data_IF_360430059152
#
_entry.id   IF_360430059152
#
_cell.length_a   1.000
_cell.length_b   1.000
_cell.length_c   1.000
_cell.angle_alpha   90.00
_cell.angle_beta   90.00
_cell.angle_gamma   90.00
#
_symmetry.space_group_name_H-M   'P 1'
#
loop_
_entity.id
_entity.type
_entity.pdbx_description
1 polymer ?
#
# COMPACT_ATOMS: atom_id res chain seq x y z
N UNK A 1 49.71 -0.61 -33.03
CA UNK A 1 48.61 -0.85 -31.98
C UNK A 1 47.50 -1.12 -32.41
N UNK A 2 46.75 -2.74 -32.83
CA UNK A 2 45.59 -2.56 -33.64
C UNK A 2 44.38 -1.30 -32.95
N UNK A 3 44.15 -0.83 -34.51
CA UNK A 3 42.71 0.60 -34.27
C UNK A 3 41.75 -0.13 -33.50
N UNK A 4 41.69 -1.29 -34.04
CA UNK A 4 40.43 -2.18 -33.63
C UNK A 4 40.44 -2.67 -31.67
N UNK A 5 41.64 -2.87 -31.42
CA UNK A 5 41.48 -3.28 -30.09
C UNK A 5 41.68 -2.07 -29.22
N UNK A 6 42.10 -0.97 -29.66
CA UNK A 6 42.24 0.55 -29.54
C UNK A 6 40.71 1.32 -29.44
N UNK A 7 39.86 1.24 -29.96
CA UNK A 7 38.44 1.42 -30.43
C UNK A 7 37.10 0.74 -29.06
N UNK A 8 37.52 -0.72 -29.55
CA UNK A 8 37.18 -1.96 -28.15
C UNK A 8 37.09 -1.94 -27.06
N UNK A 9 38.05 -1.19 -26.54
CA UNK A 9 38.90 -1.15 -25.32
C UNK A 9 37.73 0.10 -24.40
N UNK A 10 37.83 1.50 -25.89
CA UNK A 10 37.24 2.67 -25.20
C UNK A 10 35.47 2.68 -25.31
N UNK A 11 34.73 1.43 -25.49
CA UNK A 11 33.79 1.21 -26.09
C UNK A 11 33.72 0.54 -24.89
N UNK A 12 33.85 -0.59 -24.58
CA UNK A 12 33.69 -1.02 -23.23
C UNK A 12 33.97 -0.68 -21.96
N UNK A 13 35.03 0.39 -22.13
CA UNK A 13 35.09 1.20 -20.66
C UNK A 13 34.04 2.39 -20.73
N UNK A 14 33.17 3.01 -21.46
CA UNK A 14 31.99 3.74 -22.20
C UNK A 14 30.84 3.16 -21.72
N UNK A 15 30.70 1.70 -21.54
CA UNK A 15 29.65 0.36 -21.31
C UNK A 15 29.60 0.35 -19.80
N UNK A 16 30.79 0.25 -19.23
CA UNK A 16 30.78 -0.25 -18.04
C UNK A 16 30.96 0.99 -17.36
N UNK A 17 30.96 2.87 -17.54
CA UNK A 17 30.53 3.69 -16.90
C UNK A 17 29.26 3.93 -17.09
N UNK A 18 28.49 3.63 -18.34
CA UNK A 18 27.01 4.18 -18.19
C UNK A 18 26.27 3.44 -17.24
N UNK A 19 27.11 1.51 -17.60
CA UNK A 19 26.27 0.78 -16.24
C UNK A 19 26.39 1.22 -14.49
N UNK A 20 27.55 1.57 -14.25
CA UNK A 20 27.44 2.21 -12.99
C UNK A 20 26.91 3.90 -12.64
N UNK A 21 26.85 4.23 -14.10
CA UNK A 21 26.05 5.78 -13.91
C UNK A 21 24.42 5.30 -13.46
N UNK A 22 23.99 4.35 -14.35
CA UNK A 22 22.43 4.00 -14.32
C UNK A 22 22.23 3.62 -12.85
N UNK A 23 22.99 2.23 -12.50
CA UNK A 23 22.73 1.63 -11.55
C UNK A 23 23.00 2.73 -10.32
N UNK A 24 23.63 3.60 -9.97
CA UNK A 24 23.89 4.50 -9.29
C UNK A 24 22.61 4.97 -8.89
N UNK A 25 21.95 5.56 -9.97
CA UNK A 25 20.82 6.49 -10.64
C UNK A 25 19.23 5.55 -10.15
N UNK A 26 19.53 4.28 -10.26
CA UNK A 26 18.20 3.01 -9.71
C UNK A 26 18.46 3.27 -8.24
N UNK A 27 19.85 2.76 -7.95
CA UNK A 27 19.67 2.69 -6.52
C UNK A 27 19.48 3.63 -5.51
N UNK A 28 19.69 5.09 -5.66
CA UNK A 28 19.21 6.22 -5.28
C UNK A 28 17.71 6.62 -5.63
N UNK A 29 16.95 6.12 -6.49
CA UNK A 29 15.82 6.66 -7.01
C UNK A 29 14.30 5.35 -6.51
N UNK A 30 15.02 4.51 -6.16
CA UNK A 30 14.09 3.04 -6.22
C UNK A 30 14.35 2.64 -4.87
N UNK A 31 13.44 2.84 -3.69
CA UNK A 31 13.56 2.44 -2.65
C UNK A 31 12.89 1.13 -2.17
N UNK A 32 12.96 -0.57 -2.61
CA UNK A 32 12.96 -1.56 -2.73
C UNK A 32 12.17 -1.92 -1.53
N UNK A 33 12.72 -0.94 -0.11
CA UNK A 33 12.24 -1.86 1.12
C UNK A 33 11.55 -0.71 1.90
N UNK A 34 11.52 0.40 1.48
CA UNK A 34 10.41 1.47 2.16
C UNK A 34 9.25 1.20 2.95
N UNK A 35 8.55 1.80 3.52
CA UNK A 35 7.61 1.01 4.04
C UNK A 35 6.63 0.94 2.89
N UNK A 36 5.72 0.15 2.87
CA UNK A 36 4.49 0.36 2.12
C UNK A 36 3.58 1.87 2.34
N UNK A 37 3.20 2.64 1.49
CA UNK A 37 2.49 3.58 0.99
C UNK A 37 0.89 3.38 1.31
N UNK A 38 0.95 4.48 2.25
CA UNK A 38 -0.29 4.16 3.15
C UNK A 38 -1.38 5.46 2.45
N UNK A 39 -2.11 5.29 1.76
CA UNK A 39 -3.71 6.46 1.56
C UNK A 39 -4.75 5.38 2.44
N UNK A 40 -5.10 6.93 2.95
CA UNK A 40 -6.40 6.84 3.42
C UNK A 40 -8.02 6.74 2.24
N UNK A 41 -8.71 6.07 2.06
CA UNK A 41 -9.26 6.17 1.00
C UNK A 41 -10.74 6.79 1.42
N UNK A 42 -11.14 6.34 2.90
CA UNK A 42 -12.59 6.80 3.60
C UNK A 42 -12.73 6.59 5.11
N UNK A 43 -13.41 7.46 5.58
CA UNK A 43 -13.06 7.66 7.21
C UNK A 43 -14.99 7.80 7.48
N UNK A 44 -15.74 7.15 8.48
CA UNK A 44 -16.80 6.51 8.58
C UNK A 44 -16.82 7.32 9.84
N UNK A 45 -17.40 8.14 10.67
CA UNK A 45 -18.15 8.07 12.02
C UNK A 45 -19.53 7.36 12.35
N UNK A 46 -19.19 6.83 13.52
CA UNK A 46 -20.72 6.15 13.86
C UNK A 46 -21.36 7.13 14.54
N UNK A 47 -22.86 7.37 14.71
CA UNK A 47 -24.22 7.89 15.10
C UNK A 47 -23.89 9.15 16.27
N UNK A 48 -22.82 8.49 17.30
CA UNK A 48 -22.14 9.32 18.16
C UNK A 48 -21.10 10.36 18.50
N UNK A 49 -20.33 9.86 17.05
CA UNK A 49 -19.37 10.47 17.11
C UNK A 49 -17.98 9.62 18.02
N UNK A 50 -18.37 8.75 18.24
CA UNK A 50 -17.49 8.23 18.85
C UNK A 50 -16.44 7.11 18.75
N UNK A 51 -17.00 6.27 17.16
CA UNK A 51 -15.73 5.40 16.64
C UNK A 51 -15.98 5.94 15.05
N UNK A 52 -14.46 5.35 14.69
CA UNK A 52 -14.22 5.89 13.65
C UNK A 52 -13.94 4.19 12.28
N UNK A 53 -14.74 3.98 11.64
CA UNK A 53 -14.32 3.09 10.69
C UNK A 53 -13.18 4.01 9.49
N UNK A 54 -11.83 2.90 9.60
CA UNK A 54 -11.26 4.04 8.50
C UNK A 54 -11.04 2.66 7.38
N UNK A 55 -10.79 3.28 6.16
CA UNK A 55 -10.36 2.23 5.21
C UNK A 55 -8.73 2.64 4.41
N UNK A 56 -8.04 1.92 4.73
CA UNK A 56 -7.02 2.15 4.03
C UNK A 56 -6.35 1.21 2.54
N UNK A 57 -5.18 1.74 1.56
CA UNK A 57 -4.66 1.26 1.08
C UNK A 57 -3.46 1.52 1.28
N UNK A 58 -2.71 0.11 1.33
CA UNK A 58 -1.35 0.28 1.59
C UNK A 58 -0.74 -0.44 -0.03
N UNK A 59 -0.32 0.39 -0.48
CA UNK A 59 0.76 0.04 -2.23
C UNK A 59 2.27 0.22 -1.95
N UNK A 60 2.49 0.28 -2.36
CA UNK A 60 4.16 0.91 -2.96
C UNK A 60 5.19 0.23 -3.70
N UNK A 61 6.32 0.61 -3.85
CA UNK A 61 7.59 -0.21 -4.07
C UNK A 61 7.71 -1.49 -3.75
N UNK A 62 7.67 -2.76 -4.76
CA UNK A 62 7.79 -4.00 -4.20
C UNK A 62 6.80 -4.85 -3.56
N UNK A 63 5.33 -4.17 -3.64
CA UNK A 63 4.38 -4.98 -3.15
C UNK A 63 3.57 -5.45 -4.91
N UNK A 64 2.99 -6.40 -5.28
CA UNK A 64 2.65 -6.88 -6.08
C UNK A 64 0.79 -6.64 -6.39
N UNK A 65 0.17 -6.86 -5.21
CA UNK A 65 -1.05 -6.10 -5.52
C UNK A 65 -1.48 -5.29 -3.91
N UNK A 66 -1.82 -4.05 -4.12
CA UNK A 66 -2.45 -3.52 -2.79
C UNK A 66 -3.11 -4.22 -1.78
N UNK A 67 -2.86 -4.16 -0.65
CA UNK A 67 -4.03 -4.23 0.33
C UNK A 67 -5.04 -3.45 1.39
N UNK A 68 -6.07 -3.39 0.80
CA UNK A 68 -7.56 -3.07 1.39
C UNK A 68 -7.87 -3.37 2.50
N UNK A 69 -7.18 -2.15 3.57
CA UNK A 69 -7.69 -2.52 4.55
C UNK A 69 -8.84 -1.71 5.80
N UNK A 70 -10.05 -2.40 6.64
CA UNK A 70 -10.96 -1.52 7.25
C UNK A 70 -10.42 -1.24 8.72
N UNK A 71 -10.43 -0.94 9.47
CA UNK A 71 -9.93 -0.67 10.58
C UNK A 71 -10.98 -0.09 11.39
N UNK A 72 -10.79 0.08 12.79
CA UNK A 72 -12.09 0.56 13.95
C UNK A 72 -10.91 1.20 14.88
N UNK A 73 -11.15 2.49 15.33
CA UNK A 73 -10.73 3.25 16.06
C UNK A 73 -11.55 3.71 17.57
N UNK A 74 -11.41 3.98 18.66
CA UNK A 74 -12.27 4.13 19.68
C UNK A 74 -11.57 5.82 19.73
N UNK A 75 -11.92 6.42 18.95
CA UNK A 75 -11.81 7.68 19.24
C UNK A 75 -12.32 8.90 17.52
N UNK A 76 -12.73 10.20 17.30
CA UNK A 76 -12.47 10.54 16.46
C UNK A 76 -11.61 11.83 15.84
N UNK A 77 -10.53 11.41 15.40
CA UNK A 77 -9.64 11.70 14.62
C UNK A 77 -9.59 12.20 13.76
N UNK A 78 -9.19 13.33 12.97
CA UNK A 78 -8.35 13.60 11.42
C UNK A 78 -7.05 13.16 11.12
N UNK A 79 -5.98 12.64 12.43
CA UNK A 79 -5.09 11.96 12.40
C UNK A 79 -5.20 10.71 13.00
N UNK A 80 -5.95 9.70 12.73
CA UNK A 80 -6.02 8.45 13.46
C UNK A 80 -4.81 7.50 14.01
N UNK A 81 -4.72 7.59 15.49
CA UNK A 81 -3.37 6.51 15.87
C UNK A 81 -3.26 4.90 14.90
N UNK A 82 -2.15 4.50 14.50
CA UNK A 82 -2.06 3.28 13.99
C UNK A 82 -1.97 2.38 15.18
N UNK A 83 -1.66 2.90 16.52
CA UNK A 83 -1.50 2.22 17.92
C UNK A 83 -3.07 1.46 18.25
N UNK A 84 -3.99 2.19 18.37
CA UNK A 84 -5.50 2.43 18.70
C UNK A 84 -6.31 1.94 17.61
N UNK A 85 -6.01 1.44 16.26
CA UNK A 85 -6.41 0.91 15.43
C UNK A 85 -6.77 -0.68 15.68
N UNK A 86 -7.91 -1.31 15.46
CA UNK A 86 -8.17 -2.73 15.32
C UNK A 86 -8.66 -2.78 13.81
N UNK A 87 -7.84 -3.37 13.54
CA UNK A 87 -8.44 -4.39 11.99
C UNK A 87 -9.90 -5.12 12.07
N UNK A 88 -10.32 -5.10 10.91
CA UNK A 88 -11.51 -5.92 11.45
C UNK A 88 -11.50 -6.63 10.03
N UNK A 89 -11.41 -5.96 8.84
CA UNK A 89 -11.25 -7.05 7.44
C UNK A 89 -9.92 -6.22 6.66
N UNK A 90 -9.47 -7.08 5.98
CA UNK A 90 -8.04 -6.71 5.23
C UNK A 90 -8.77 -8.28 3.95
N UNK A 91 -8.20 -7.86 2.27
CA UNK A 91 -7.94 -7.97 1.21
C UNK A 91 -7.16 -7.22 0.02
N UNK A 92 -6.75 -8.73 0.02
CA UNK A 92 -6.01 -8.24 -1.50
C UNK A 92 -6.51 -7.35 -3.01
N UNK A 93 -6.44 -6.09 -3.16
CA UNK A 93 -6.69 -5.25 -4.25
C UNK A 93 -6.46 -5.87 -5.94
N UNK A 94 -7.19 -6.81 -6.21
CA UNK A 94 -6.91 -7.22 -7.44
C UNK A 94 -7.84 -6.30 -8.61
N UNK A 95 -7.77 -4.60 -7.94
CA UNK A 95 -8.45 -4.04 -9.38
C UNK A 95 -10.03 -4.24 -9.08
N UNK A 96 -11.16 -2.94 -8.65
CA UNK A 96 -12.47 -2.93 -8.70
C UNK A 96 -12.51 -1.55 -7.34
N UNK A 97 -12.83 -0.48 -7.76
CA UNK A 97 -13.51 0.39 -6.83
C UNK A 97 -14.60 0.48 -5.99
N UNK A 98 -14.73 -0.48 -5.30
CA UNK A 98 -15.88 -0.77 -4.73
C UNK A 98 -15.81 -1.38 -3.15
N UNK A 99 -15.15 -0.94 -2.42
CA UNK A 99 -14.83 -1.01 -1.08
C UNK A 99 -16.03 0.24 0.02
N UNK A 100 -16.71 -0.20 0.69
CA UNK A 100 -17.42 0.75 1.21
C UNK A 100 -18.34 0.55 2.24
N UNK A 101 -17.60 1.23 3.53
CA UNK A 101 -18.05 0.96 4.82
C UNK A 101 -19.86 1.75 5.50
N UNK A 102 -20.39 1.39 6.03
CA UNK A 102 -21.48 1.75 6.69
C UNK A 102 -21.83 1.22 8.10
N UNK A 103 -22.14 2.71 9.09
CA UNK A 103 -22.59 1.88 10.09
C UNK A 103 -23.78 1.84 10.47
N UNK A 104 -24.72 0.42 10.50
CA UNK A 104 -25.74 0.13 10.64
C UNK A 104 -26.47 0.18 11.78
N UNK A 105 -25.60 0.13 13.12
CA UNK A 105 -26.08 0.18 14.33
C UNK A 105 -24.62 0.70 14.97
N UNK A 106 -24.62 1.22 16.23
CA UNK A 106 -23.88 1.58 17.27
C UNK A 106 -22.61 -0.02 17.06
N UNK A 107 -23.50 -0.87 17.37
CA UNK A 107 -22.36 -2.11 17.74
C UNK A 107 -21.88 -2.87 15.64
N UNK A 108 -23.02 -2.57 14.91
CA UNK A 108 -22.69 -3.25 13.67
C UNK A 108 -22.27 -2.38 12.56
N UNK A 109 -21.16 -2.52 12.02
CA UNK A 109 -20.34 -2.04 10.95
C UNK A 109 -20.61 -2.69 9.43
N UNK A 110 -21.20 -2.26 8.44
CA UNK A 110 -21.25 -2.93 7.65
C UNK A 110 -20.55 -3.11 6.62
N UNK A 111 -19.52 -3.87 5.87
CA UNK A 111 -18.38 -3.90 4.91
C UNK A 111 -19.32 -4.27 3.44
N UNK A 112 -18.88 -3.42 2.63
CA UNK A 112 -19.94 -4.39 1.16
C UNK A 112 -18.05 -3.85 0.14
N UNK A 113 -18.19 -5.03 -0.59
CA UNK A 113 -16.65 -5.03 -0.85
C UNK A 113 -17.32 -6.31 -2.79
N UNK A 114 -16.68 -5.49 -3.69
CA UNK A 114 -16.37 -6.33 -5.19
C UNK A 114 -16.09 -7.62 -4.78
N UNK A 115 -17.18 -8.55 -5.83
CA UNK A 115 -16.28 -9.88 -6.07
C UNK A 115 -15.04 -10.02 -6.50
N UNK A 116 -14.37 -8.85 -6.64
CA UNK A 116 -12.83 -8.76 -6.58
C UNK A 116 -12.01 -8.64 -5.75
N UNK A 117 -12.58 -8.01 -4.45
CA UNK A 117 -11.64 -7.97 -3.58
C UNK A 117 -11.40 -9.56 -2.69
N UNK A 118 -10.12 -10.30 -2.66
CA UNK A 118 -10.12 -11.22 -2.09
C UNK A 118 -9.83 -11.45 -0.68
N UNK A 119 -10.48 -11.72 0.63
CA UNK A 119 -10.41 -11.26 1.82
C UNK A 119 -9.70 -12.52 2.07
N UNK A 120 -8.36 -12.08 2.84
CA UNK A 120 -7.45 -12.40 3.86
C UNK A 120 -7.71 -12.82 5.16
N UNK A 121 -8.18 -12.54 5.40
CA UNK A 121 -8.61 -12.43 7.13
C UNK A 121 -10.28 -11.70 7.50
N UNK A 122 -11.34 -12.38 7.99
CA UNK A 122 -12.50 -12.32 8.59
C UNK A 122 -11.96 -12.76 9.71
N UNK A 123 -11.74 -11.58 10.76
CA UNK A 123 -11.52 -12.13 12.58
C UNK A 123 -12.59 -12.72 12.79
N UNK A 124 -12.21 -13.64 13.35
CA UNK A 124 -13.68 -14.50 14.03
C UNK A 124 -13.67 -13.88 15.40
N UNK A 125 -14.98 -13.38 15.37
CA UNK A 125 -15.13 -12.55 16.81
C UNK A 125 -15.31 -14.22 17.63
N UNK A 126 -14.62 -14.19 18.60
CA UNK A 126 -14.72 -14.52 19.90
C UNK A 126 -15.30 -13.80 21.12
#
# INVERSE_FOLDING_TARGET
>A
MNQILKYGRITISILIIGIFVSYGIFVNNFDMFGEPEKEILNTKYDNLGVRQATTFEYGGNAVTNAAILVSIDLGCSDNPDDSKKKIVFSAENKGGTALQTEWKSFETLKIIFSDRLEPVSQIDLY
#
